data_IF_669093490899
#
_entry.id   IF_669093490899
#
_cell.length_a   1.000
_cell.length_b   1.000
_cell.length_c   1.000
_cell.angle_alpha   90.00
_cell.angle_beta   90.00
_cell.angle_gamma   90.00
#
_symmetry.space_group_name_H-M   'P 1'
#
loop_
_entity.id
_entity.type
_entity.pdbx_description
1 polymer ?
#
# COMPACT_ATOMS: atom_id res chain seq x y z
N UNK A 1 -49.59 -21.01 58.23
CA UNK A 1 -48.69 -20.69 59.40
C UNK A 1 -47.21 -21.63 58.85
N UNK A 2 -45.92 -21.20 58.55
CA UNK A 2 -44.85 -21.42 58.73
C UNK A 2 -44.32 -22.03 57.18
N UNK A 3 -43.94 -21.73 56.27
CA UNK A 3 -42.21 -21.68 55.90
C UNK A 3 -41.24 -22.51 55.50
N UNK A 4 -40.46 -22.57 55.09
CA UNK A 4 -38.93 -23.02 54.26
C UNK A 4 -38.89 -24.37 54.00
N UNK A 5 -38.76 -24.22 52.74
CA UNK A 5 -36.82 -24.71 52.55
C UNK A 5 -36.45 -25.04 50.75
N UNK A 6 -35.51 -24.68 50.37
CA UNK A 6 -35.15 -25.21 48.96
C UNK A 6 -34.67 -23.90 48.20
N UNK A 7 -33.49 -23.55 47.74
CA UNK A 7 -31.67 -24.43 47.72
C UNK A 7 -30.92 -23.65 47.37
N UNK A 8 -30.28 -23.07 47.82
CA UNK A 8 -28.98 -22.13 47.75
C UNK A 8 -28.06 -23.11 47.07
N UNK A 9 -27.75 -23.05 45.97
CA UNK A 9 -26.62 -23.77 44.74
C UNK A 9 -25.81 -22.38 44.69
N UNK A 10 -24.82 -22.25 45.73
CA UNK A 10 -23.31 -21.83 45.01
C UNK A 10 -22.58 -23.17 44.09
N UNK A 11 -22.29 -22.26 43.11
CA UNK A 11 -21.64 -22.86 42.44
C UNK A 11 -20.59 -21.99 41.64
N UNK A 12 -19.31 -21.99 42.72
CA UNK A 12 -18.18 -21.28 42.34
C UNK A 12 -17.59 -22.17 41.13
N UNK A 13 -17.22 -21.58 39.59
CA UNK A 13 -15.92 -22.19 38.89
C UNK A 13 -15.58 -21.04 37.87
N UNK A 14 -14.52 -20.38 37.92
CA UNK A 14 -13.91 -20.17 36.43
C UNK A 14 -14.58 -19.30 35.54
N UNK A 15 -13.41 -18.39 34.77
CA UNK A 15 -12.19 -18.11 34.59
C UNK A 15 -11.80 -16.73 34.52
N UNK A 16 -10.58 -16.24 34.56
CA UNK A 16 -9.79 -15.37 33.93
C UNK A 16 -9.69 -15.22 32.55
N UNK A 17 -10.16 -14.24 31.37
CA UNK A 17 -10.12 -14.17 30.24
C UNK A 17 -9.47 -13.19 30.26
N UNK A 18 -7.94 -13.30 29.66
CA UNK A 18 -7.11 -12.01 29.59
C UNK A 18 -7.30 -11.80 27.77
N UNK A 19 -8.26 -10.97 28.03
CA UNK A 19 -8.14 -10.80 26.33
C UNK A 19 -6.48 -10.38 25.59
N UNK A 20 -6.40 -11.36 24.89
CA UNK A 20 -4.93 -11.25 24.13
C UNK A 20 -5.21 -9.81 22.80
N UNK A 21 -4.50 -8.68 23.77
CA UNK A 21 -4.62 -7.75 22.69
C UNK A 21 -4.09 -8.24 21.30
N UNK A 22 -5.10 -8.40 19.96
CA UNK A 22 -4.20 -8.45 18.88
C UNK A 22 -3.27 -7.17 18.83
N UNK A 23 -2.19 -8.04 18.62
CA UNK A 23 -1.05 -7.07 18.27
C UNK A 23 -1.22 -6.84 16.89
N UNK A 24 -2.08 -5.66 16.29
CA UNK A 24 -2.36 -5.38 14.70
C UNK A 24 -1.19 -4.59 14.02
N UNK A 25 -0.71 -5.02 13.09
CA UNK A 25 0.85 -4.63 12.58
C UNK A 25 0.14 -2.54 12.38
N UNK A 26 1.03 -2.10 12.95
CA UNK A 26 0.98 -0.71 13.19
C UNK A 26 0.76 -0.30 11.54
N UNK A 27 -0.32 -0.26 10.86
CA UNK A 27 -0.56 0.59 9.56
C UNK A 27 -1.32 1.88 10.37
N UNK A 28 -1.10 2.76 9.59
CA UNK A 28 -0.69 4.20 9.59
C UNK A 28 -2.39 4.33 10.18
N UNK A 29 -3.58 4.67 10.74
CA UNK A 29 -4.45 5.04 10.21
C UNK A 29 -5.48 5.86 9.46
N UNK A 30 -6.20 5.28 8.53
CA UNK A 30 -6.57 6.10 7.38
C UNK A 30 -6.67 7.46 8.02
N UNK A 31 -6.13 8.65 6.85
CA UNK A 31 -6.91 9.90 7.06
C UNK A 31 -8.45 9.26 6.82
N UNK A 32 -9.15 10.29 7.69
CA UNK A 32 -10.80 10.13 7.68
C UNK A 32 -11.63 10.53 6.95
N UNK A 33 -10.35 11.97 6.00
CA UNK A 33 -11.16 12.72 4.70
C UNK A 33 -10.88 12.04 3.78
N UNK A 34 -9.98 10.76 3.15
CA UNK A 34 -9.44 9.87 2.43
C UNK A 34 -10.64 9.10 2.05
N UNK A 35 -11.28 9.73 1.05
CA UNK A 35 -12.47 8.18 0.00
C UNK A 35 -11.05 7.75 -0.82
N UNK A 36 -11.67 6.35 -0.30
CA UNK A 36 -10.70 5.24 -0.96
C UNK A 36 -10.79 5.31 -2.69
N UNK A 37 -10.26 5.16 -3.77
CA UNK A 37 -10.30 4.89 -4.90
C UNK A 37 -11.37 4.01 -5.20
N UNK A 38 -12.54 3.84 -6.19
CA UNK A 38 -13.06 2.89 -6.58
C UNK A 38 -11.86 2.54 -8.26
N UNK A 39 -11.75 0.99 -8.30
CA UNK A 39 -11.13 0.79 -9.59
C UNK A 39 -11.48 1.74 -10.74
N UNK A 40 -12.60 2.09 -10.82
CA UNK A 40 -12.83 2.87 -12.15
C UNK A 40 -12.53 4.22 -12.37
N UNK A 41 -12.39 4.83 -10.60
CA UNK A 41 -11.44 6.23 -10.49
C UNK A 41 -10.10 6.09 -10.29
N UNK A 42 -9.64 4.81 -10.92
CA UNK A 42 -7.74 5.01 -10.99
C UNK A 42 -7.71 5.80 -11.96
N UNK A 43 -6.67 6.39 -12.09
CA UNK A 43 -5.74 7.60 -13.07
C UNK A 43 -4.28 6.72 -13.15
N UNK A 44 -3.54 7.07 -14.17
CA UNK A 44 -2.19 6.93 -14.41
C UNK A 44 -1.34 8.05 -13.20
N UNK A 45 -0.49 7.77 -12.89
CA UNK A 45 0.45 8.51 -11.91
C UNK A 45 1.47 9.37 -12.84
N UNK A 46 1.96 10.86 -12.55
CA UNK A 46 2.60 11.55 -13.50
C UNK A 46 3.48 11.60 -12.32
N UNK A 47 5.00 11.10 -13.80
CA UNK A 47 5.97 10.83 -13.02
C UNK A 47 6.91 12.48 -12.86
N UNK A 48 7.60 12.58 -11.57
CA UNK A 48 7.82 13.86 -10.92
C UNK A 48 9.51 13.57 -11.20
N UNK A 49 10.39 13.00 -10.48
CA UNK A 49 11.80 12.20 -10.54
C UNK A 49 12.06 11.32 -10.73
N UNK A 50 13.07 10.95 -11.30
CA UNK A 50 13.89 11.44 -12.05
C UNK A 50 13.10 12.20 -13.36
N UNK A 51 13.41 13.48 -14.21
CA UNK A 51 12.95 13.80 -15.20
C UNK A 51 13.58 12.70 -16.54
N UNK A 52 13.18 12.74 -17.52
CA UNK A 52 13.32 12.25 -18.53
C UNK A 52 15.17 12.80 -19.50
N UNK A 53 15.61 11.67 -19.34
CA UNK A 53 16.79 12.42 -20.16
C UNK A 53 18.47 12.64 -18.64
N UNK A 54 17.33 12.55 -17.35
CA UNK A 54 19.02 12.24 -16.13
C UNK A 54 19.31 11.48 -16.07
N UNK A 55 21.03 11.94 -15.02
CA UNK A 55 21.95 10.99 -15.13
C UNK A 55 21.47 11.20 -13.63
N UNK A 56 21.57 9.86 -13.23
CA UNK A 56 21.08 9.76 -11.15
C UNK A 56 21.93 8.54 -11.07
N UNK A 57 22.78 8.69 -9.80
CA UNK A 57 23.23 7.39 -8.98
C UNK A 57 22.49 6.01 -8.89
N UNK A 58 23.44 4.91 -9.08
CA UNK A 58 22.43 3.56 -8.88
C UNK A 58 21.62 3.43 -7.53
N UNK A 59 21.65 4.60 -6.58
CA UNK A 59 21.19 4.36 -5.94
C UNK A 59 19.89 5.47 -5.81
N UNK A 60 18.79 5.55 -6.22
CA UNK A 60 18.16 7.13 -6.18
C UNK A 60 16.71 7.13 -6.07
N UNK A 61 16.17 7.71 -5.48
CA UNK A 61 14.32 7.33 -5.16
C UNK A 61 13.95 8.70 -6.28
N UNK A 62 13.00 7.78 -6.86
CA UNK A 62 11.82 7.96 -7.64
C UNK A 62 10.56 8.77 -7.00
N UNK A 63 9.77 9.54 -7.65
CA UNK A 63 8.77 10.29 -6.90
C UNK A 63 7.71 10.75 -8.25
N UNK A 64 6.57 10.35 -7.62
CA UNK A 64 5.38 10.48 -8.53
C UNK A 64 4.88 12.10 -7.84
N UNK A 65 3.81 12.27 -8.80
CA UNK A 65 2.67 13.16 -8.27
C UNK A 65 1.13 12.40 -8.63
N UNK A 66 0.03 12.65 -7.58
CA UNK A 66 -1.08 11.53 -8.43
C UNK A 66 -2.42 12.71 -7.79
N UNK A 67 -3.32 12.89 -8.92
CA UNK A 67 -4.40 14.00 -8.73
C UNK A 67 -5.36 13.21 -7.28
N UNK A 68 -5.67 14.15 -6.90
CA UNK A 68 -6.25 14.46 -5.23
C UNK A 68 -7.73 14.60 -5.22
N UNK A 69 -8.30 13.33 -5.66
CA UNK A 69 -9.58 13.23 -5.69
C UNK A 69 -10.49 12.27 -5.39
N UNK A 70 -9.89 10.97 -5.11
CA UNK A 70 -9.69 10.16 -4.60
C UNK A 70 -8.52 9.08 -3.60
N UNK A 71 -7.88 8.32 -2.83
CA UNK A 71 -6.93 7.86 -2.49
C UNK A 71 -6.67 6.77 -2.79
N UNK A 72 -6.01 6.02 -3.37
CA UNK A 72 -5.40 4.99 -4.07
C UNK A 72 -4.94 4.05 -2.60
N UNK A 73 -5.59 2.67 -2.46
CA UNK A 73 -4.85 1.88 -1.56
C UNK A 73 -2.99 1.92 -1.44
N UNK A 74 -2.52 2.06 -2.73
CA UNK A 74 -0.97 2.14 -2.99
C UNK A 74 -0.98 2.80 -4.28
N UNK A 75 0.40 2.76 -4.80
CA UNK A 75 1.11 2.31 -6.10
C UNK A 75 1.74 1.38 -5.83
N UNK A 76 2.22 0.94 -7.45
CA UNK A 76 3.49 0.35 -7.64
C UNK A 76 4.29 1.23 -8.52
N UNK A 77 5.60 0.69 -8.67
CA UNK A 77 6.41 1.38 -9.30
C UNK A 77 7.40 0.40 -10.14
N UNK A 78 7.81 0.56 -11.18
CA UNK A 78 8.49 -0.78 -12.15
C UNK A 78 9.73 0.27 -12.95
N UNK A 79 10.98 -0.09 -12.66
CA UNK A 79 12.22 0.29 -13.72
C UNK A 79 12.04 -0.95 -14.83
N UNK A 80 12.65 -0.41 -16.19
CA UNK A 80 12.79 -1.51 -16.89
C UNK A 80 13.79 -0.98 -17.88
N UNK A 81 14.60 -1.47 -18.58
CA UNK A 81 15.48 -1.26 -19.23
C UNK A 81 14.90 -1.49 -21.39
N UNK A 82 13.71 -1.59 -21.32
CA UNK A 82 13.42 -1.23 -22.52
C UNK A 82 12.11 -0.56 -22.41
N UNK A 83 12.03 0.88 -23.73
CA UNK A 83 10.73 2.02 -23.46
C UNK A 83 9.46 1.43 -23.43
N UNK A 84 9.46 0.14 -23.54
CA UNK A 84 7.89 -0.09 -24.05
C UNK A 84 7.39 -1.08 -22.49
N UNK A 85 8.38 -1.11 -21.57
CA UNK A 85 8.66 -1.87 -20.09
C UNK A 85 7.50 -3.31 -20.07
N UNK A 86 7.70 -3.91 -21.11
CA UNK A 86 6.98 -5.38 -21.59
C UNK A 86 7.65 -5.84 -20.26
N UNK A 87 9.00 -6.12 -19.59
CA UNK A 87 9.28 -6.71 -18.14
C UNK A 87 10.35 -5.54 -17.12
N UNK A 88 9.51 -5.53 -16.16
CA UNK A 88 10.45 -4.82 -14.92
C UNK A 88 11.55 -5.69 -14.46
N UNK A 89 12.74 -5.04 -14.66
CA UNK A 89 13.92 -5.30 -13.78
C UNK A 89 14.03 -5.30 -12.53
N UNK A 90 13.39 -4.37 -11.83
CA UNK A 90 12.81 -3.83 -10.24
C UNK A 90 11.60 -3.37 -10.13
N UNK A 91 10.84 -3.80 -9.31
CA UNK A 91 9.57 -3.26 -8.87
C UNK A 91 9.81 -3.13 -7.32
N UNK A 92 8.74 -1.93 -7.07
CA UNK A 92 8.41 -2.07 -5.36
C UNK A 92 6.84 -1.27 -5.59
N UNK A 93 6.36 -1.56 -4.30
CA UNK A 93 5.35 -0.71 -3.60
C UNK A 93 5.30 0.73 -3.09
N UNK A 94 4.69 1.66 -3.72
CA UNK A 94 4.70 2.77 -2.37
C UNK A 94 3.24 2.54 -1.69
N UNK A 95 3.60 2.39 -0.10
CA UNK A 95 2.65 2.53 0.66
C UNK A 95 2.95 3.80 1.33
N UNK A 96 1.28 4.18 1.83
CA UNK A 96 1.11 5.82 2.62
C UNK A 96 1.21 6.70 1.95
N UNK A 97 1.40 7.59 3.09
CA UNK A 97 1.45 9.43 1.93
C UNK A 97 2.35 9.28 1.07
N UNK A 98 3.18 8.74 0.83
CA UNK A 98 4.84 9.21 0.51
C UNK A 98 4.31 8.49 -1.60
N UNK A 99 4.82 9.66 -1.93
CA UNK A 99 4.46 9.51 -2.91
C UNK A 99 6.21 9.51 -3.98
N UNK A 100 7.05 8.25 -3.30
CA UNK A 100 8.14 8.04 -3.77
C UNK A 100 8.67 6.76 -3.36
N UNK A 101 9.63 6.69 -3.99
CA UNK A 101 10.11 4.96 -3.90
C UNK A 101 11.58 4.70 -4.34
N UNK A 102 12.09 4.47 -3.42
CA UNK A 102 14.08 4.22 -3.84
C UNK A 102 13.88 2.26 -3.77
N UNK A 103 14.57 2.09 -5.04
CA UNK A 103 14.88 0.16 -4.68
C UNK A 103 15.18 -0.17 -4.23
N UNK A 104 15.34 -1.19 -3.28
CA UNK A 104 16.04 -2.36 -2.68
C UNK A 104 17.67 -2.86 -2.31
N UNK A 105 17.67 -2.74 -4.38
CA UNK A 105 18.62 -3.14 -5.11
C UNK A 105 19.20 -1.59 -5.59
N UNK A 106 20.45 -1.63 -5.61
CA UNK A 106 21.22 -0.78 -6.48
C UNK A 106 20.72 -0.96 -7.73
N UNK A 107 20.56 -0.07 -9.19
CA UNK A 107 20.55 -0.29 -10.89
C UNK A 107 22.01 -0.35 -10.75
N UNK A 108 22.38 -1.00 -11.90
CA UNK A 108 23.61 -1.10 -12.82
C UNK A 108 23.81 0.53 -13.53
N UNK A 109 25.72 0.02 -13.35
CA UNK A 109 25.77 1.89 -13.64
C UNK A 109 25.82 2.06 -15.42
N UNK A 110 25.84 3.19 -15.65
CA UNK A 110 25.71 3.52 -17.16
C UNK A 110 24.95 2.74 -18.08
N UNK A 111 23.80 2.53 -18.04
CA UNK A 111 22.97 2.00 -18.10
C UNK A 111 21.37 2.81 -18.73
N UNK A 112 20.56 2.88 -19.47
CA UNK A 112 19.53 3.57 -19.64
C UNK A 112 18.00 2.69 -19.05
N UNK A 113 17.86 3.70 -18.43
CA UNK A 113 16.59 3.06 -17.66
C UNK A 113 15.38 3.74 -17.99
N UNK A 114 14.11 3.24 -18.38
CA UNK A 114 12.51 3.54 -18.18
C UNK A 114 11.80 2.99 -16.78
N UNK A 115 11.13 4.55 -16.63
CA UNK A 115 10.10 3.88 -15.44
C UNK A 115 8.78 4.61 -15.31
N UNK A 116 8.21 3.40 -14.90
CA UNK A 116 6.77 3.82 -14.93
C UNK A 116 5.77 3.17 -13.35
N UNK A 117 4.61 3.71 -12.96
CA UNK A 117 4.21 3.82 -12.23
C UNK A 117 2.82 3.56 -12.46
N UNK A 118 2.10 2.46 -11.48
CA UNK A 118 0.33 2.49 -11.74
C UNK A 118 -0.23 2.51 -10.06
N UNK A 119 -1.28 3.67 -9.75
CA UNK A 119 -2.29 3.75 -8.61
C UNK A 119 -2.85 2.23 -8.33
N UNK A 120 -3.20 1.97 -7.43
CA UNK A 120 -4.14 0.36 -7.08
C UNK A 120 -5.09 0.55 -6.38
N UNK A 121 -6.36 0.43 -6.19
CA UNK A 121 -7.31 0.05 -5.45
C UNK A 121 -7.62 -1.79 -4.96
N UNK A 122 -7.30 -1.44 -3.80
CA UNK A 122 -7.96 -3.05 -3.40
C UNK A 122 -9.35 -3.20 -3.19
N UNK A 123 -9.90 -4.48 -4.11
CA UNK A 123 -10.95 -5.02 -4.51
C UNK A 123 -11.19 -6.45 -3.62
N UNK A 124 -12.34 -7.09 -3.53
CA UNK A 124 -12.77 -8.57 -2.68
C UNK A 124 -12.06 -9.36 -3.59
N UNK A 125 -11.29 -10.19 -2.56
CA UNK A 125 -10.73 -11.10 -4.04
C UNK A 125 -8.97 -10.70 -4.44
N UNK A 126 -8.52 -9.06 -4.30
CA UNK A 126 -7.38 -8.70 -5.01
C UNK A 126 -7.17 -7.51 -4.92
N UNK A 127 -6.38 -7.09 -6.23
CA UNK A 127 -6.23 -5.90 -6.37
C UNK A 127 -6.61 -4.96 -8.30
N UNK A 128 -6.89 -4.08 -8.22
CA UNK A 128 -7.07 -3.44 -9.35
C UNK A 128 -5.95 -2.21 -9.53
N UNK A 129 -5.40 -2.99 -10.71
CA UNK A 129 -4.63 -1.82 -11.27
C UNK A 129 -5.20 -0.74 -11.70
N UNK A 130 -4.72 0.70 -11.98
CA UNK A 130 -4.84 1.91 -12.86
C UNK A 130 -4.57 1.31 -13.93
N UNK A 131 -4.48 2.39 -14.82
CA UNK A 131 -3.75 2.86 -16.08
C UNK A 131 -2.28 3.23 -15.99
N UNK A 132 -1.46 2.11 -16.39
CA UNK A 132 0.40 2.79 -16.50
C UNK A 132 0.72 4.10 -16.99
N UNK A 133 1.11 4.67 -15.93
CA UNK A 133 2.56 5.83 -16.31
C UNK A 133 3.28 5.73 -17.72
N UNK A 134 3.16 6.49 -18.69
CA UNK A 134 3.91 6.45 -19.94
C UNK A 134 5.47 6.35 -18.84
N UNK A 135 6.24 5.57 -19.66
CA UNK A 135 7.73 5.19 -18.79
C UNK A 135 8.74 6.39 -19.41
#
# INVERSE_FOLDING_TARGET
MNWSTRLTFLFALTTGSALAACNLPNNPAPNPDAVACSPAELVAPVLAAPAEGDVVATSFTFALTYPIYCDPDRFVAEVCTDPTCAYATVSGEIVGPGLSWTPDVPLENAMHYFWRAAAVSLVDGGAAYGPWSAP
#
